data_IF_588485526309
#
_entry.id   IF_588485526309
#
_cell.length_a   1.000
_cell.length_b   1.000
_cell.length_c   1.000
_cell.angle_alpha   90.00
_cell.angle_beta   90.00
_cell.angle_gamma   90.00
#
_symmetry.space_group_name_H-M   'P 1'
#
loop_
_entity.id
_entity.type
_entity.pdbx_description
1 polymer ?
#
# COMPACT_ATOMS: atom_id res chain seq x y z
N UNK A 1 -11.05 -1.50 58.02
CA UNK A 1 -10.17 -1.77 56.84
C UNK A 1 -10.45 -0.72 55.46
N UNK A 2 -11.90 -0.39 55.30
CA UNK A 2 -12.48 0.47 54.13
C UNK A 2 -12.35 1.61 54.73
N UNK A 3 -11.84 2.48 55.95
CA UNK A 3 -11.61 3.85 55.96
C UNK A 3 -10.45 4.01 55.98
N UNK A 4 -9.70 3.02 56.48
CA UNK A 4 -7.88 3.48 56.26
C UNK A 4 -7.27 3.53 54.98
N UNK A 5 -8.09 3.29 53.87
CA UNK A 5 -7.71 3.24 52.39
C UNK A 5 -8.25 4.56 51.59
N UNK A 6 -9.76 5.01 52.42
CA UNK A 6 -10.21 6.34 52.07
C UNK A 6 -9.18 7.38 52.30
N UNK A 7 -8.76 7.01 53.55
CA UNK A 7 -7.91 8.37 54.40
C UNK A 7 -6.57 8.02 53.60
N UNK A 8 -6.11 6.80 53.26
CA UNK A 8 -4.88 7.48 52.43
C UNK A 8 -5.20 7.74 51.19
N UNK A 9 -6.08 7.33 50.01
CA UNK A 9 -6.79 8.52 48.97
C UNK A 9 -6.85 9.53 49.39
N UNK A 10 -7.66 10.01 50.53
CA UNK A 10 -7.54 11.39 50.39
C UNK A 10 -6.37 12.05 50.60
N UNK A 11 -5.28 11.91 51.54
CA UNK A 11 -4.10 12.31 51.98
C UNK A 11 -2.70 12.34 50.71
N UNK A 12 -3.47 11.46 49.39
CA UNK A 12 -2.70 11.65 48.26
C UNK A 12 -3.03 12.47 47.10
N UNK A 13 -4.09 12.56 46.94
CA UNK A 13 -5.07 14.05 46.45
C UNK A 13 -4.89 14.98 47.02
N UNK A 14 -4.73 15.49 48.38
CA UNK A 14 -4.25 16.72 49.19
C UNK A 14 -2.60 17.08 48.70
N UNK A 15 -1.77 15.99 48.41
CA UNK A 15 -0.43 16.10 48.16
C UNK A 15 -0.09 16.60 46.36
N UNK A 16 -1.10 15.77 45.60
CA UNK A 16 -1.25 15.79 44.06
C UNK A 16 -2.03 17.69 44.23
N UNK A 17 -3.08 18.24 44.56
CA UNK A 17 -3.30 19.37 44.83
C UNK A 17 -2.39 20.09 45.31
N UNK A 18 -1.54 19.84 46.38
CA UNK A 18 -0.39 20.97 46.75
C UNK A 18 0.78 20.65 45.49
N UNK A 19 0.71 20.30 45.07
CA UNK A 19 1.91 20.08 43.78
C UNK A 19 1.48 20.89 42.56
N UNK A 20 0.23 20.41 42.47
CA UNK A 20 -0.46 21.09 41.02
C UNK A 20 -0.75 23.03 41.53
N UNK A 21 -1.36 22.77 42.64
CA UNK A 21 -1.38 24.48 43.74
C UNK A 21 -0.28 25.54 43.86
N UNK A 22 1.29 24.46 43.81
CA UNK A 22 2.62 24.77 43.36
C UNK A 22 2.81 25.26 42.27
N UNK A 23 2.50 24.72 41.00
CA UNK A 23 2.86 24.74 39.89
C UNK A 23 1.97 26.04 39.12
N UNK A 24 0.47 25.93 39.43
CA UNK A 24 -0.32 27.62 39.49
C UNK A 24 0.44 28.38 39.83
N UNK A 25 0.77 28.49 41.20
CA UNK A 25 1.57 30.12 41.47
C UNK A 25 2.48 29.88 40.96
N UNK A 26 3.57 29.48 40.46
CA UNK A 26 4.82 29.58 39.85
C UNK A 26 4.13 29.77 38.13
N UNK A 27 3.33 29.35 37.48
CA UNK A 27 3.23 30.00 36.42
C UNK A 27 2.11 31.52 36.15
N UNK A 28 1.41 31.80 38.16
CA UNK A 28 0.63 32.93 38.35
C UNK A 28 2.09 34.02 37.88
N UNK A 29 3.24 33.43 38.74
CA UNK A 29 4.39 34.58 39.56
C UNK A 29 4.83 35.05 37.35
N UNK A 30 5.24 33.74 36.68
CA UNK A 30 5.85 34.03 35.35
C UNK A 30 4.74 35.23 35.31
N UNK A 31 3.39 34.89 34.65
CA UNK A 31 2.29 36.25 34.23
C UNK A 31 2.47 37.63 35.04
N UNK A 32 2.73 37.33 35.96
CA UNK A 32 3.20 38.46 37.04
C UNK A 32 4.73 39.70 36.36
N UNK A 33 5.39 38.74 36.20
CA UNK A 33 6.51 39.21 35.93
C UNK A 33 6.86 39.30 34.22
N UNK A 34 6.26 38.72 33.10
CA UNK A 34 5.89 39.00 31.99
C UNK A 34 4.99 40.55 32.02
N UNK A 35 3.85 41.00 32.99
CA UNK A 35 3.29 42.20 32.85
C UNK A 35 4.16 43.10 33.38
N UNK A 36 4.86 43.15 34.44
CA UNK A 36 5.61 44.15 34.54
C UNK A 36 7.03 44.46 33.87
N UNK A 37 7.27 43.59 33.24
CA UNK A 37 8.40 43.89 31.75
C UNK A 37 7.51 44.17 30.78
N UNK A 38 6.21 44.15 30.98
CA UNK A 38 5.22 44.85 29.34
C UNK A 38 5.53 46.16 30.31
N UNK A 39 5.09 46.88 31.09
CA UNK A 39 4.93 47.95 31.56
C UNK A 39 6.19 48.56 31.36
N UNK A 40 7.28 48.52 31.83
CA UNK A 40 9.05 48.60 32.01
C UNK A 40 9.31 49.17 30.53
N UNK A 41 9.08 48.16 29.32
CA UNK A 41 9.49 48.43 27.96
C UNK A 41 8.17 49.43 27.79
N UNK A 42 7.25 49.69 27.72
CA UNK A 42 6.23 50.51 27.17
C UNK A 42 7.11 52.20 27.49
N UNK A 43 7.59 52.23 28.85
CA UNK A 43 8.61 53.64 29.25
C UNK A 43 9.88 53.72 28.25
N UNK A 44 10.38 52.73 28.17
CA UNK A 44 11.93 52.70 27.52
C UNK A 44 11.65 52.77 25.94
N UNK A 45 10.32 52.13 25.53
CA UNK A 45 10.39 52.06 24.16
C UNK A 45 10.19 53.19 22.93
N UNK A 46 9.26 54.27 23.82
CA UNK A 46 9.11 55.31 23.23
C UNK A 46 10.49 56.18 22.48
N UNK A 47 11.67 56.14 23.20
CA UNK A 47 12.24 57.15 22.88
C UNK A 47 13.47 56.19 21.74
N UNK A 48 13.54 54.65 21.79
CA UNK A 48 14.21 53.94 21.00
C UNK A 48 13.18 54.33 19.82
N UNK A 49 11.99 54.42 20.32
CA UNK A 49 10.74 53.61 18.62
C UNK A 49 10.74 55.47 17.93
N UNK A 50 10.86 56.51 18.55
CA UNK A 50 11.13 57.56 18.09
C UNK A 50 12.23 57.83 17.14
N UNK A 51 13.25 57.45 17.20
CA UNK A 51 14.69 57.23 16.84
C UNK A 51 14.80 56.36 15.31
N UNK A 52 14.01 55.05 15.79
CA UNK A 52 13.76 54.42 14.78
C UNK A 52 12.71 55.04 13.50
N UNK A 53 11.62 55.16 13.97
CA UNK A 53 10.89 55.59 13.26
C UNK A 53 11.12 57.21 12.26
N UNK A 54 12.00 57.75 12.96
CA UNK A 54 12.87 59.26 12.50
C UNK A 54 13.95 58.21 11.10
N UNK A 55 14.59 57.01 11.26
CA UNK A 55 15.70 56.49 10.23
C UNK A 55 14.89 56.01 9.51
N UNK A 56 13.24 54.86 9.58
CA UNK A 56 12.76 54.34 8.88
C UNK A 56 11.92 56.01 7.71
N UNK A 57 11.26 56.51 7.98
CA UNK A 57 10.78 58.04 7.54
C UNK A 57 12.02 58.83 6.52
N UNK A 58 13.49 58.68 7.02
CA UNK A 58 14.40 58.89 5.71
C UNK A 58 14.31 58.05 4.60
N UNK A 59 14.38 56.61 5.00
CA UNK A 59 14.02 55.54 4.05
C UNK A 59 13.52 55.62 3.16
N UNK A 60 12.21 56.24 3.42
CA UNK A 60 11.05 56.26 2.65
C UNK A 60 9.63 55.47 2.48
N UNK A 61 9.88 54.98 4.36
CA UNK A 61 8.91 54.01 4.49
C UNK A 61 7.79 54.69 5.89
N UNK A 62 6.27 55.01 4.74
CA UNK A 62 5.39 55.65 5.82
C UNK A 62 5.34 54.64 7.02
N UNK A 63 5.67 55.16 8.34
CA UNK A 63 5.14 53.77 9.17
C UNK A 63 4.15 54.83 10.01
N UNK A 64 3.28 54.65 9.76
CA UNK A 64 1.98 55.34 11.29
C UNK A 64 2.49 54.39 12.84
N UNK A 65 2.80 55.60 13.09
CA UNK A 65 2.98 56.00 14.50
C UNK A 65 2.37 55.04 15.74
N UNK A 66 1.39 55.53 15.75
CA UNK A 66 -0.18 54.86 16.25
C UNK A 66 -0.42 53.22 16.10
N UNK A 67 -0.28 52.83 14.59
CA UNK A 67 -0.39 51.44 14.35
C UNK A 67 0.76 50.77 14.57
N UNK A 68 2.30 51.12 14.39
CA UNK A 68 3.25 50.82 15.48
C UNK A 68 3.52 50.33 16.89
N UNK A 69 2.93 51.21 17.38
CA UNK A 69 2.45 51.54 18.71
C UNK A 69 1.58 50.18 19.46
N UNK A 70 0.53 50.26 18.27
CA UNK A 70 -0.27 49.41 19.02
C UNK A 70 0.08 47.69 19.05
N UNK A 71 1.15 47.94 17.75
CA UNK A 71 1.71 46.21 17.35
C UNK A 71 2.48 45.84 18.43
N UNK A 72 3.60 46.79 18.91
CA UNK A 72 4.17 46.15 20.04
C UNK A 72 3.33 46.38 21.07
N UNK A 73 2.19 46.63 21.72
CA UNK A 73 1.66 46.72 22.89
C UNK A 73 1.15 45.05 22.56
N UNK A 74 0.54 45.23 20.81
CA UNK A 74 -0.04 43.74 21.19
C UNK A 74 1.01 42.55 21.37
N UNK A 75 2.31 42.63 20.67
CA UNK A 75 3.49 41.52 20.61
C UNK A 75 3.68 41.32 22.08
N UNK A 76 3.95 42.62 23.34
CA UNK A 76 4.39 42.11 24.05
C UNK A 76 3.05 41.58 25.22
N UNK A 77 2.00 41.97 24.89
CA UNK A 77 0.92 41.18 25.36
C UNK A 77 0.83 39.65 24.88
N UNK A 78 1.34 39.43 23.82
CA UNK A 78 0.78 38.50 23.38
C UNK A 78 1.96 37.44 23.38
N UNK A 79 3.26 38.07 24.07
CA UNK A 79 4.60 36.90 24.59
C UNK A 79 4.55 35.65 25.18
N UNK A 80 3.67 35.50 25.64
CA UNK A 80 3.18 34.31 26.63
C UNK A 80 2.98 33.32 25.72
N UNK A 81 1.88 33.75 24.45
CA UNK A 81 1.59 32.78 23.12
C UNK A 81 2.22 32.63 22.45
N UNK A 82 3.66 33.40 22.07
CA UNK A 82 4.45 33.56 21.26
C UNK A 82 5.47 32.28 22.10
N UNK A 83 5.73 32.45 23.03
CA UNK A 83 6.48 31.39 23.42
C UNK A 83 6.25 30.27 23.92
N UNK A 84 4.33 30.06 23.52
CA UNK A 84 4.09 28.63 23.88
C UNK A 84 4.28 27.98 22.16
N UNK A 85 4.22 28.90 21.49
CA UNK A 85 4.12 29.23 19.46
C UNK A 85 5.67 28.24 19.45
N UNK A 86 6.53 29.36 20.07
CA UNK A 86 8.36 28.66 19.90
C UNK A 86 8.57 27.75 20.30
N UNK A 87 7.95 27.31 21.58
CA UNK A 87 8.26 25.94 22.18
C UNK A 87 7.61 25.05 21.49
N UNK A 88 6.42 24.62 20.79
CA UNK A 88 5.54 23.94 19.96
C UNK A 88 6.62 23.76 18.40
N UNK A 89 7.17 24.89 18.08
CA UNK A 89 8.32 25.03 17.22
C UNK A 89 9.49 24.05 17.33
N UNK A 90 10.61 24.17 18.53
CA UNK A 90 10.74 23.48 18.74
C UNK A 90 10.75 21.96 19.34
N UNK A 91 9.56 21.41 19.97
CA UNK A 91 9.26 19.72 19.83
C UNK A 91 9.05 19.71 18.18
N UNK A 92 8.95 20.27 17.44
CA UNK A 92 8.30 19.98 16.03
C UNK A 92 9.84 19.32 15.28
N UNK A 93 10.44 20.72 15.63
CA UNK A 93 12.32 20.69 15.26
C UNK A 93 12.81 19.44 15.75
N UNK A 94 12.45 19.13 17.19
CA UNK A 94 13.14 17.92 17.41
C UNK A 94 12.82 16.16 16.72
N UNK A 95 11.03 16.60 16.88
CA UNK A 95 10.65 15.55 15.81
C UNK A 95 11.21 15.30 14.93
N UNK A 96 11.35 16.70 14.02
CA UNK A 96 12.06 16.13 12.95
C UNK A 96 13.76 16.27 12.73
N UNK A 97 14.44 16.35 13.87
CA UNK A 97 16.01 15.22 13.92
C UNK A 97 15.96 14.51 14.47
N UNK A 98 14.71 13.83 15.62
CA UNK A 98 14.48 12.30 15.59
C UNK A 98 14.10 11.52 14.51
N UNK A 99 12.86 12.34 13.13
CA UNK A 99 12.81 11.43 12.23
C UNK A 99 13.54 10.94 11.13
N UNK A 100 14.46 12.10 10.86
CA UNK A 100 15.36 12.33 9.92
C UNK A 100 16.33 11.20 9.88
N UNK A 101 16.76 10.29 10.86
CA UNK A 101 17.56 9.19 10.93
C UNK A 101 16.78 7.82 10.21
N UNK A 102 15.57 7.68 10.65
CA UNK A 102 14.93 6.72 10.52
C UNK A 102 14.06 6.61 9.25
N UNK A 103 13.59 8.05 8.82
CA UNK A 103 13.75 8.59 7.24
C UNK A 103 14.67 8.49 6.10
N UNK A 104 15.96 8.26 6.51
CA UNK A 104 16.43 7.85 5.73
C UNK A 104 17.34 6.49 5.67
N UNK A 105 17.71 5.64 6.86
CA UNK A 105 17.43 4.23 7.20
C UNK A 105 16.49 3.40 5.70
N UNK A 106 14.94 3.62 6.56
CA UNK A 106 13.65 3.36 5.97
C UNK A 106 13.91 3.98 4.33
N UNK A 107 14.29 4.73 4.62
CA UNK A 107 13.87 5.54 2.58
C UNK A 107 14.80 4.88 2.12
N UNK A 108 16.04 4.45 2.57
CA UNK A 108 17.37 4.00 1.64
C UNK A 108 16.83 2.25 1.37
N UNK A 109 16.56 1.88 1.90
CA UNK A 109 16.32 0.12 2.41
C UNK A 109 14.80 0.11 1.36
N UNK A 110 14.07 0.92 1.21
CA UNK A 110 12.71 0.79 0.39
C UNK A 110 13.06 1.37 -0.86
N UNK A 111 14.33 2.33 -1.23
CA UNK A 111 14.58 2.70 -2.70
C UNK A 111 15.30 1.19 -2.74
N UNK A 112 16.17 0.77 -2.51
CA UNK A 112 17.17 -0.54 -2.72
C UNK A 112 16.36 -1.36 -3.04
N UNK A 113 14.75 -1.91 -2.12
CA UNK A 113 13.91 -2.99 -2.29
C UNK A 113 12.95 -2.55 -3.95
N UNK A 114 13.02 -1.27 -3.98
CA UNK A 114 12.44 -0.79 -5.15
C UNK A 114 13.10 -1.20 -6.18
N UNK A 115 14.19 -0.71 -6.41
CA UNK A 115 15.49 -1.25 -7.56
C UNK A 115 15.33 -2.68 -7.32
N UNK A 116 15.50 -3.18 -6.77
CA UNK A 116 15.90 -4.85 -6.69
C UNK A 116 14.28 -5.49 -7.25
N UNK A 117 13.21 -4.85 -7.20
CA UNK A 117 11.87 -5.07 -7.74
C UNK A 117 11.83 -4.96 -9.21
N UNK A 118 12.11 -3.84 -9.61
CA UNK A 118 12.35 -3.10 -11.20
C UNK A 118 13.29 -4.30 -11.63
N UNK A 119 14.67 -3.97 -11.53
CA UNK A 119 15.71 -5.22 -11.72
C UNK A 119 15.71 -7.00 -11.67
N UNK A 120 14.29 -6.98 -11.27
CA UNK A 120 13.84 -8.49 -10.93
C UNK A 120 12.83 -8.23 -12.36
N UNK A 121 12.03 -7.39 -12.44
CA UNK A 121 11.05 -7.01 -13.42
C UNK A 121 9.66 -7.23 -12.95
N UNK A 122 9.44 -6.81 -11.65
CA UNK A 122 7.91 -7.04 -11.29
C UNK A 122 7.55 -5.83 -11.60
N UNK A 123 7.81 -4.48 -11.90
CA UNK A 123 7.06 -3.44 -12.20
C UNK A 123 6.73 -4.22 -13.93
N UNK A 124 7.29 -4.45 -14.95
CA UNK A 124 7.14 -4.63 -15.94
C UNK A 124 5.65 -6.35 -15.85
N UNK A 125 6.65 -7.03 -15.04
CA UNK A 125 5.50 -8.03 -14.84
C UNK A 125 3.64 -7.36 -14.50
N UNK A 126 3.81 -6.84 -13.59
CA UNK A 126 2.45 -6.40 -12.67
C UNK A 126 1.91 -5.59 -13.99
N UNK A 127 2.44 -4.22 -14.88
CA UNK A 127 2.35 -3.98 -15.41
C UNK A 127 1.45 -4.90 -16.92
N UNK A 128 2.13 -5.50 -17.21
CA UNK A 128 1.38 -6.82 -18.24
C UNK A 128 0.19 -7.28 -17.58
N UNK A 129 0.57 -7.72 -15.87
CA UNK A 129 -0.76 -8.54 -15.87
C UNK A 129 -2.10 -7.86 -15.76
N UNK A 130 -2.20 -6.31 -15.39
CA UNK A 130 -3.17 -5.50 -15.26
C UNK A 130 -3.50 -5.10 -16.72
N UNK A 131 -2.49 -5.46 -17.87
CA UNK A 131 -3.35 -5.47 -19.18
C UNK A 131 -4.08 -6.91 -19.74
N UNK A 132 -3.76 -7.84 -19.10
CA UNK A 132 -4.71 -9.27 -19.13
C UNK A 132 -5.55 -9.31 -17.70
N UNK A 133 -5.21 -8.40 -17.12
CA UNK A 133 -6.82 -8.20 -16.44
C UNK A 133 -7.82 -6.98 -16.87
N UNK A 134 -7.33 -5.93 -17.48
CA UNK A 134 -8.59 -5.49 -18.56
C UNK A 134 -9.02 -6.20 -19.44
N UNK A 135 -7.79 -6.70 -20.44
CA UNK A 135 -9.01 -7.66 -21.12
C UNK A 135 -9.89 -8.34 -21.29
N UNK A 136 -9.74 -8.95 -19.69
CA UNK A 136 -10.43 -10.24 -19.44
C UNK A 136 -11.77 -9.54 -18.65
N UNK A 137 -11.82 -7.96 -17.64
CA UNK A 137 -12.82 -7.30 -17.56
C UNK A 137 -13.82 -7.12 -19.16
N UNK A 138 -12.85 -6.53 -20.22
CA UNK A 138 -13.54 -6.13 -21.28
C UNK A 138 -14.82 -7.33 -21.93
N UNK A 139 -13.96 -8.56 -21.86
CA UNK A 139 -15.05 -9.59 -22.59
C UNK A 139 -15.21 -10.15 -21.45
N UNK A 140 -15.28 -10.73 -20.56
CA UNK A 140 -16.12 -11.52 -19.37
C UNK A 140 -16.56 -10.50 -18.41
N UNK A 141 -17.88 -10.97 -18.18
CA UNK A 141 -18.28 -10.54 -17.23
C UNK A 141 -17.69 -10.65 -15.89
N UNK A 142 -18.17 -10.36 -14.51
CA UNK A 142 -17.77 -10.77 -12.84
C UNK A 142 -18.52 -12.04 -12.47
N UNK A 143 -19.75 -12.73 -13.28
CA UNK A 143 -19.97 -13.68 -13.14
C UNK A 143 -18.98 -14.94 -13.80
N UNK A 144 -18.67 -14.38 -15.18
CA UNK A 144 -17.74 -15.89 -15.87
C UNK A 144 -16.63 -15.72 -15.34
N UNK A 145 -15.56 -14.18 -14.51
CA UNK A 145 -14.59 -14.47 -13.85
C UNK A 145 -14.60 -15.26 -12.44
N UNK A 146 -15.48 -15.20 -12.02
CA UNK A 146 -16.02 -15.80 -10.55
C UNK A 146 -16.06 -17.54 -11.08
N UNK A 147 -17.33 -17.76 -12.18
CA UNK A 147 -17.12 -19.01 -12.70
C UNK A 147 -15.90 -19.83 -12.91
N UNK A 148 -14.88 -18.79 -13.86
CA UNK A 148 -13.36 -19.27 -13.93
C UNK A 148 -12.73 -19.56 -12.38
N UNK A 149 -13.01 -18.80 -11.70
CA UNK A 149 -11.88 -18.47 -10.36
C UNK A 149 -12.48 -20.06 -9.69
N UNK A 150 -13.61 -20.13 -10.00
CA UNK A 150 -13.81 -21.35 -8.86
C UNK A 150 -13.59 -22.75 -9.42
N UNK A 151 -13.65 -22.60 -11.14
CA UNK A 151 -13.07 -24.02 -11.90
C UNK A 151 -11.34 -24.03 -12.24
N UNK A 152 -10.64 -22.45 -11.69
CA UNK A 152 -9.63 -22.63 -11.78
C UNK A 152 -8.19 -24.05 -12.10
N UNK A 153 -8.39 -24.27 -10.77
CA UNK A 153 -7.59 -25.74 -10.18
C UNK A 153 -7.94 -27.12 -11.36
N UNK A 154 -9.87 -27.15 -11.35
CA UNK A 154 -9.71 -28.23 -12.40
C UNK A 154 -9.24 -28.18 -14.03
N UNK A 155 -8.98 -26.45 -14.54
CA UNK A 155 -8.55 -26.25 -15.64
C UNK A 155 -6.83 -26.43 -15.36
N UNK A 156 -6.69 -25.99 -14.68
CA UNK A 156 -4.81 -26.38 -14.57
C UNK A 156 -4.84 -27.62 -14.06
N UNK A 157 -5.39 -28.80 -13.03
CA UNK A 157 -5.41 -29.91 -13.81
C UNK A 157 -5.68 -30.66 -14.71
N UNK A 158 -6.26 -30.41 -15.75
CA UNK A 158 -6.60 -30.68 -17.18
C UNK A 158 -5.42 -30.66 -17.79
N UNK A 159 -5.40 -29.33 -17.98
CA UNK A 159 -4.20 -28.74 -18.72
C UNK A 159 -2.72 -29.53 -18.28
N UNK A 160 -2.77 -29.97 -16.84
CA UNK A 160 -1.48 -30.62 -16.35
C UNK A 160 -1.51 -32.10 -17.18
N UNK A 161 -2.56 -32.68 -16.99
CA UNK A 161 -3.30 -33.87 -17.45
C UNK A 161 -2.86 -34.08 -19.10
N UNK A 162 -3.12 -33.03 -19.78
CA UNK A 162 -2.88 -33.51 -20.97
C UNK A 162 -1.29 -32.77 -21.23
N UNK A 163 -0.70 -32.22 -20.56
CA UNK A 163 0.98 -32.33 -20.72
C UNK A 163 1.48 -33.46 -19.99
N UNK A 164 0.96 -34.51 -19.28
CA UNK A 164 1.72 -35.67 -19.23
C UNK A 164 2.14 -35.79 -19.89
N UNK A 165 3.63 -36.63 -19.77
CA UNK A 165 4.61 -37.52 -20.82
C UNK A 165 3.64 -38.38 -22.24
N UNK A 166 2.71 -39.66 -21.43
CA UNK A 166 2.00 -40.50 -21.92
C UNK A 166 1.57 -39.66 -23.57
N UNK A 167 0.52 -38.30 -22.53
CA UNK A 167 -0.75 -38.11 -23.98
C UNK A 167 0.03 -37.24 -24.79
N UNK A 168 1.18 -36.58 -24.27
CA UNK A 168 2.13 -35.70 -25.26
C UNK A 168 3.00 -36.79 -26.43
N UNK A 169 3.30 -37.82 -25.73
CA UNK A 169 3.80 -39.17 -26.88
C UNK A 169 2.31 -39.02 -27.68
N UNK A 170 1.29 -39.44 -27.37
CA UNK A 170 0.10 -39.82 -28.24
C UNK A 170 -0.04 -38.94 -29.07
N UNK A 171 0.18 -37.76 -28.55
CA UNK A 171 -0.54 -36.41 -29.84
C UNK A 171 0.61 -36.53 -30.48
N UNK A 172 2.40 -36.49 -29.94
CA UNK A 172 3.18 -36.35 -31.34
C UNK A 172 3.21 -37.15 -32.24
N UNK A 173 2.21 -38.79 -31.79
CA UNK A 173 2.70 -39.83 -32.91
C UNK A 173 1.76 -39.67 -33.69
N UNK A 174 0.54 -39.08 -33.23
CA UNK A 174 -0.92 -38.70 -34.25
C UNK A 174 -0.93 -37.45 -35.23
N UNK A 175 0.36 -36.55 -34.86
CA UNK A 175 0.81 -35.40 -35.76
C UNK A 175 1.56 -36.27 -36.89
N UNK A 176 2.42 -37.30 -36.31
CA UNK A 176 3.49 -38.17 -37.45
C UNK A 176 2.61 -38.75 -38.62
N UNK A 177 1.68 -39.51 -37.85
CA UNK A 177 0.77 -40.03 -38.60
C UNK A 177 0.07 -39.27 -39.84
N UNK A 178 -0.83 -38.09 -39.48
CA UNK A 178 -1.19 -37.08 -40.16
C UNK A 178 -0.30 -36.83 -40.84
N UNK A 179 0.81 -36.16 -40.37
CA UNK A 179 1.63 -35.62 -41.53
C UNK A 179 2.18 -36.73 -42.84
N UNK A 180 2.16 -37.83 -42.58
CA UNK A 180 2.65 -38.97 -43.41
C UNK A 180 1.49 -39.39 -44.21
N UNK A 181 0.15 -39.05 -43.80
CA UNK A 181 -0.87 -39.73 -45.11
C UNK A 181 -1.00 -38.58 -45.90
N UNK A 182 -0.54 -39.00 -46.97
CA UNK A 182 -1.63 -38.76 -48.35
C UNK A 182 -2.33 -37.92 -48.15
N UNK A 183 -2.99 -36.66 -47.92
CA UNK A 183 -4.12 -36.28 -47.53
C UNK A 183 -4.53 -36.08 -49.13
N UNK A 184 -4.37 -35.96 -50.08
CA UNK A 184 -5.23 -35.80 -51.76
C UNK A 184 -4.96 -36.76 -52.36
N UNK A 185 -4.75 -37.74 -52.13
CA UNK A 185 -5.02 -39.40 -52.66
C UNK A 185 -5.35 -40.86 -52.12
N UNK A 186 -6.18 -40.37 -51.32
CA UNK A 186 -6.93 -41.48 -50.89
C UNK A 186 -7.54 -42.70 -51.13
N UNK A 187 -6.87 -43.28 -51.48
CA UNK A 187 -7.19 -44.89 -51.96
C UNK A 187 -8.79 -45.25 -51.85
N UNK A 188 -9.32 -45.34 -53.10
CA UNK A 188 -10.81 -45.57 -53.05
C UNK A 188 -10.97 -47.50 -52.66
N UNK A 189 -11.32 -47.49 -51.36
CA UNK A 189 -11.61 -48.86 -51.47
C UNK A 189 -13.20 -49.68 -51.58
N UNK A 190 -13.16 -51.09 -52.47
CA UNK A 190 -14.12 -51.53 -52.82
C UNK A 190 -14.91 -52.08 -51.66
N UNK A 191 -16.16 -52.74 -51.55
CA UNK A 191 -16.63 -53.11 -50.69
C UNK A 191 -16.24 -54.84 -50.32
N UNK A 192 -15.41 -55.69 -50.87
CA UNK A 192 -14.90 -56.75 -50.73
C UNK A 192 -13.19 -56.11 -50.01
N UNK A 193 -13.12 -55.46 -50.82
CA UNK A 193 -11.33 -54.76 -50.48
C UNK A 193 -11.33 -54.39 -48.12
N UNK A 194 -12.41 -53.63 -48.26
CA UNK A 194 -12.61 -53.09 -47.21
C UNK A 194 -12.91 -54.39 -45.87
N UNK A 195 -14.37 -55.88 -46.94
CA UNK A 195 -13.59 -56.90 -46.05
C UNK A 195 -12.63 -57.44 -45.38
N UNK A 196 -11.70 -57.66 -46.87
CA UNK A 196 -10.71 -58.16 -46.36
C UNK A 196 -9.60 -57.31 -45.55
N UNK A 197 -9.57 -56.27 -45.42
CA UNK A 197 -8.55 -54.97 -44.89
C UNK A 197 -9.08 -55.07 -43.19
N UNK A 198 -10.20 -55.59 -42.73
CA UNK A 198 -11.09 -55.84 -41.51
C UNK A 198 -10.54 -57.03 -40.57
N UNK A 199 -10.19 -57.97 -41.63
CA UNK A 199 -9.68 -59.59 -41.18
C UNK A 199 -8.75 -59.09 -40.87
N UNK A 200 -7.57 -57.73 -41.13
CA UNK A 200 -5.92 -57.63 -40.86
C UNK A 200 -5.50 -57.53 -39.24
N UNK A 201 -4.49 -58.15 -38.56
CA UNK A 201 -3.79 -58.49 -37.71
C UNK A 201 -4.09 -56.74 -37.08
N UNK A 202 -3.70 -55.83 -37.95
CA UNK A 202 -3.53 -54.99 -37.24
C UNK A 202 -5.06 -53.66 -37.48
N UNK A 203 -6.06 -53.83 -37.90
CA UNK A 203 -7.65 -53.57 -37.98
C UNK A 203 -7.96 -54.06 -36.84
N UNK A 204 -7.87 -55.59 -36.62
CA UNK A 204 -8.22 -56.62 -35.76
C UNK A 204 -7.75 -55.69 -34.28
N UNK A 205 -6.67 -55.68 -33.99
CA UNK A 205 -6.24 -54.71 -32.84
C UNK A 205 -6.32 -53.22 -32.55
N UNK A 206 -6.60 -52.74 -33.60
CA UNK A 206 -7.65 -51.24 -33.48
C UNK A 206 -9.16 -51.45 -33.07
N UNK A 207 -9.51 -52.29 -33.54
CA UNK A 207 -11.28 -52.88 -33.50
C UNK A 207 -11.30 -53.26 -31.74
N UNK A 208 -10.43 -54.00 -31.37
CA UNK A 208 -9.59 -54.79 -30.06
C UNK A 208 -9.95 -53.24 -28.90
N UNK A 209 -9.24 -52.49 -29.54
CA UNK A 209 -8.42 -51.14 -28.60
C UNK A 209 -9.98 -50.57 -28.50
N UNK A 210 -10.62 -50.40 -29.22
CA UNK A 210 -11.70 -49.47 -29.49
C UNK A 210 -13.41 -50.18 -28.23
N UNK A 211 -13.07 -51.43 -28.73
CA UNK A 211 -14.16 -51.66 -27.71
C UNK A 211 -13.91 -51.79 -26.28
N UNK A 212 -12.27 -52.20 -26.08
CA UNK A 212 -11.69 -51.97 -24.71
C UNK A 212 -11.44 -50.62 -23.91
N UNK A 213 -11.21 -49.38 -25.14
CA UNK A 213 -11.82 -48.16 -24.53
C UNK A 213 -13.09 -47.89 -24.15
N UNK A 214 -14.48 -48.52 -24.93
CA UNK A 214 -15.50 -47.87 -24.89
C UNK A 214 -16.10 -48.40 -23.64
N UNK A 215 -15.60 -49.88 -23.16
CA UNK A 215 -16.31 -50.00 -21.96
C UNK A 215 -15.65 -50.17 -20.81
N UNK A 216 -13.94 -49.80 -21.05
CA UNK A 216 -13.52 -48.50 -19.59
C UNK A 216 -14.06 -47.02 -19.41
N UNK A 217 -14.50 -46.60 -20.92
CA UNK A 217 -15.44 -45.40 -20.06
C UNK A 217 -16.58 -45.02 -20.24
N UNK A 218 -17.64 -46.68 -20.72
CA UNK A 218 -19.11 -47.08 -19.79
C UNK A 218 -18.82 -47.25 -18.56
N UNK A 219 -17.85 -48.11 -18.18
CA UNK A 219 -17.36 -48.29 -16.72
C UNK A 219 -17.41 -47.14 -15.84
N UNK A 220 -16.26 -45.96 -16.19
CA UNK A 220 -16.18 -44.67 -15.45
C UNK A 220 -17.37 -44.03 -15.15
N UNK A 221 -18.25 -43.72 -16.33
CA UNK A 221 -19.46 -42.73 -16.30
C UNK A 221 -20.64 -43.74 -15.36
N UNK A 222 -20.65 -44.44 -15.12
CA UNK A 222 -21.58 -45.16 -14.50
C UNK A 222 -21.02 -45.66 -13.10
N UNK A 223 -19.77 -45.46 -12.28
CA UNK A 223 -19.80 -45.14 -10.99
C UNK A 223 -19.64 -43.94 -10.23
#
# INVERSE_FOLDING_TARGET
MAEINMQEQINEINRKLDLVLSEINSQRLKREEVSDLVDDLTIIGNDVFKNTVQTLDNAGVELDYEALNSLLIRFVRNIGTFNEMFEMLESANDLMKDLTPIINQVGIDAIQKMTEFEEKGYFAFFGEAVKIMDNIVEHFTPEDVSALADNVVTMMETVKSMTQPDMLEAMNNGLLVYKSMETKDVKEYSMWKAFRAMNSPEMKRGIGFMITFMQKLSKSLNE
#
